data_IF_111435010768
#
_entry.id   IF_111435010768
#
_cell.length_a   1.000
_cell.length_b   1.000
_cell.length_c   1.000
_cell.angle_alpha   90.00
_cell.angle_beta   90.00
_cell.angle_gamma   90.00
#
_symmetry.space_group_name_H-M   'P 1'
#
loop_
_entity.id
_entity.type
_entity.pdbx_description
1 polymer ?
#
# COMPACT_ATOMS: atom_id res chain seq x y z
N UNK A 1 17.50 -17.61 -2.91
CA UNK A 1 19.16 -16.84 -3.02
C UNK A 1 19.52 -16.62 -4.64
N UNK A 2 19.26 -15.22 -4.99
CA UNK A 2 19.44 -15.15 -6.44
C UNK A 2 20.34 -13.88 -6.13
N UNK A 3 21.75 -14.36 -6.69
CA UNK A 3 22.65 -13.63 -6.71
C UNK A 3 22.85 -12.89 -8.08
N UNK A 4 22.71 -11.57 -8.52
CA UNK A 4 23.28 -10.93 -9.38
C UNK A 4 22.10 -10.43 -10.21
N UNK A 5 21.15 -10.61 -10.26
CA UNK A 5 20.19 -10.28 -11.08
C UNK A 5 19.25 -8.78 -10.79
N UNK A 6 19.12 -7.70 -11.43
CA UNK A 6 18.27 -6.76 -10.53
C UNK A 6 17.36 -7.00 -10.50
N UNK A 7 16.76 -7.04 -9.36
CA UNK A 7 15.21 -7.32 -8.50
C UNK A 7 13.84 -6.27 -9.66
N UNK A 8 12.73 -7.34 -9.63
CA UNK A 8 12.01 -6.81 -10.56
C UNK A 8 11.69 -5.74 -10.49
N UNK A 9 11.33 -5.48 -8.93
CA UNK A 9 10.68 -4.58 -8.09
C UNK A 9 11.56 -3.61 -7.06
N UNK A 10 12.16 -2.46 -7.39
CA UNK A 10 12.70 -1.94 -6.81
C UNK A 10 12.29 -1.49 -5.32
N UNK A 11 13.14 -1.01 -4.11
CA UNK A 11 11.71 -0.98 -2.89
C UNK A 11 10.65 -0.01 -3.24
N UNK A 12 11.32 1.46 -3.80
CA UNK A 12 10.25 2.23 -3.87
C UNK A 12 8.80 1.81 -4.37
N UNK A 13 8.81 0.61 -5.23
CA UNK A 13 7.58 0.18 -5.98
C UNK A 13 6.67 -0.69 -5.36
N UNK A 14 7.63 -1.30 -4.23
CA UNK A 14 7.12 -2.33 -3.14
C UNK A 14 6.62 -1.52 -2.34
N UNK A 15 7.18 -0.39 -1.63
CA UNK A 15 6.02 0.54 -0.94
C UNK A 15 5.34 1.85 -1.22
N UNK A 16 5.19 1.87 -2.67
CA UNK A 16 4.05 2.60 -3.87
C UNK A 16 3.18 1.60 -3.53
N UNK A 17 2.93 0.06 -3.90
CA UNK A 17 2.42 -1.31 -3.73
C UNK A 17 1.59 -1.10 -2.60
N UNK A 18 2.53 -1.26 -1.33
CA UNK A 18 2.00 -1.23 -0.07
C UNK A 18 0.87 -0.10 0.45
N UNK A 19 1.34 1.16 0.49
CA UNK A 19 0.32 2.49 0.28
C UNK A 19 -1.06 2.20 -0.21
N UNK A 20 -0.64 2.14 -1.62
CA UNK A 20 -2.43 1.73 -2.54
C UNK A 20 -2.76 0.75 -1.85
N UNK A 21 -2.60 -0.32 -1.56
CA UNK A 21 -3.01 -1.63 -0.62
C UNK A 21 -3.82 -1.19 0.43
N UNK A 22 -3.19 -0.55 1.00
CA UNK A 22 -3.70 0.03 2.34
C UNK A 22 -5.06 0.99 1.95
N UNK A 23 -4.62 1.92 1.29
CA UNK A 23 -5.87 2.51 0.76
C UNK A 23 -6.98 2.05 0.39
N UNK A 24 -6.99 0.75 -0.66
CA UNK A 24 -7.87 0.14 -1.51
C UNK A 24 -8.63 -0.75 -0.57
N UNK A 25 -7.89 -1.43 0.85
CA UNK A 25 -8.41 -2.01 2.22
C UNK A 25 -9.58 -0.75 2.44
N UNK A 26 -9.01 0.43 3.09
CA UNK A 26 -10.37 1.44 3.78
C UNK A 26 -11.10 1.84 2.82
N UNK A 27 -10.80 1.66 1.48
CA UNK A 27 -12.19 2.05 1.16
C UNK A 27 -13.33 0.72 1.14
N UNK A 28 -13.14 -0.18 1.91
CA UNK A 28 -13.97 -1.46 1.93
C UNK A 28 -14.72 -1.87 0.48
N UNK A 29 -14.01 -1.92 -0.65
CA UNK A 29 -14.08 -2.20 -1.72
C UNK A 29 -13.86 -3.71 -1.25
N UNK A 30 -13.45 -4.61 -0.75
CA UNK A 30 -12.96 -6.03 -0.57
C UNK A 30 -14.30 -6.13 0.26
N UNK A 31 -14.97 -6.80 -0.43
CA UNK A 31 -16.24 -8.10 0.47
C UNK A 31 -15.74 -8.76 1.27
N UNK A 32 -15.74 -8.83 2.67
CA UNK A 32 -15.20 -9.55 3.55
C UNK A 32 -16.33 -10.45 3.76
N UNK A 33 -16.08 -11.74 2.83
CA UNK A 33 -17.28 -12.86 3.35
C UNK A 33 -17.15 -13.78 4.16
N UNK A 34 -16.30 -13.97 5.07
CA UNK A 34 -15.46 -15.29 6.01
C UNK A 34 -15.57 -14.34 7.27
N UNK A 35 -16.61 -15.37 8.33
CA UNK A 35 -16.67 -15.10 9.52
C UNK A 35 -15.14 -14.64 10.12
N UNK A 36 -15.00 -13.68 11.22
CA UNK A 36 -13.85 -13.50 12.44
C UNK A 36 -14.06 -14.34 13.44
N UNK A 37 -12.95 -15.02 13.40
CA UNK A 37 -12.28 -15.93 14.82
C UNK A 37 -12.01 -15.21 16.15
N UNK A 38 -11.30 -13.96 15.85
CA UNK A 38 -10.58 -13.27 16.86
C UNK A 38 -11.42 -13.17 18.11
N UNK A 39 -10.97 -13.93 19.23
CA UNK A 39 -11.67 -13.71 20.38
C UNK A 39 -11.50 -12.51 21.42
N UNK A 40 -10.59 -11.83 20.59
CA UNK A 40 -10.97 -10.20 21.04
C UNK A 40 -11.84 -9.60 20.80
N UNK A 41 -12.46 -9.96 19.62
CA UNK A 41 -13.42 -9.12 19.31
C UNK A 41 -15.15 -9.56 19.36
N UNK A 42 -14.89 -10.73 20.25
CA UNK A 42 -16.57 -11.64 20.09
C UNK A 42 -17.07 -10.96 21.93
N UNK A 43 -16.69 -9.96 22.43
CA UNK A 43 -17.03 -9.40 23.89
C UNK A 43 -16.86 -7.62 23.83
N UNK A 44 -16.18 -7.19 22.45
CA UNK A 44 -16.71 -5.68 22.51
C UNK A 44 -17.34 -4.96 22.52
N UNK A 45 -18.19 -4.30 23.35
CA UNK A 45 -19.50 -3.61 23.18
C UNK A 45 -19.36 -2.51 22.54
N UNK A 46 -20.23 -2.60 21.49
CA UNK A 46 -20.24 -1.53 20.27
C UNK A 46 -20.54 -0.42 20.95
N UNK A 47 -19.79 0.74 20.84
CA UNK A 47 -19.70 1.91 21.09
C UNK A 47 -20.07 2.40 19.49
N UNK A 48 -21.62 1.85 18.85
CA UNK A 48 -22.57 1.47 17.76
C UNK A 48 -22.94 2.84 17.10
N UNK A 49 -22.58 3.85 17.05
CA UNK A 49 -22.98 5.01 15.75
C UNK A 49 -22.30 5.82 15.66
N UNK A 50 -21.27 6.88 16.38
CA UNK A 50 -20.28 7.58 16.23
C UNK A 50 -19.11 6.86 15.71
N UNK A 51 -18.87 5.76 15.84
CA UNK A 51 -17.24 5.30 15.05
C UNK A 51 -18.01 4.57 13.74
N UNK A 52 -19.14 4.38 13.79
CA UNK A 52 -19.54 3.58 12.45
C UNK A 52 -19.80 4.64 11.70
N UNK A 53 -20.24 6.26 11.97
CA UNK A 53 -20.30 7.00 10.98
C UNK A 53 -18.68 7.59 10.20
N UNK A 54 -17.86 7.61 11.57
CA UNK A 54 -16.61 8.61 11.25
C UNK A 54 -15.94 6.96 10.41
N UNK A 55 -16.07 5.95 10.34
CA UNK A 55 -15.53 4.70 9.51
C UNK A 55 -16.25 4.69 8.18
N UNK A 56 -17.35 5.38 7.98
CA UNK A 56 -18.20 5.02 6.81
C UNK A 56 -17.67 6.54 5.94
N UNK A 57 -17.13 7.60 6.62
CA UNK A 57 -16.29 8.39 6.05
C UNK A 57 -15.34 8.67 6.10
N UNK A 58 -14.30 7.81 6.95
CA UNK A 58 -13.20 7.53 6.56
C UNK A 58 -13.03 6.65 5.02
N UNK A 59 -14.08 6.08 4.52
CA UNK A 59 -14.15 5.08 3.50
C UNK A 59 -14.31 5.75 2.16
N UNK A 60 -15.40 6.65 2.41
CA UNK A 60 -15.69 7.51 1.29
C UNK A 60 -14.63 8.29 0.64
N UNK A 61 -14.08 8.89 1.91
CA UNK A 61 -12.68 9.90 1.75
C UNK A 61 -11.71 9.03 1.03
N UNK A 62 -11.69 8.02 1.81
CA UNK A 62 -10.88 7.02 1.12
C UNK A 62 -10.50 6.39 -0.48
N UNK A 63 -11.89 6.45 -0.80
CA UNK A 63 -12.76 5.88 -1.86
C UNK A 63 -12.31 7.58 -3.10
N UNK A 64 -12.56 8.70 -2.97
CA UNK A 64 -12.15 9.76 -3.48
C UNK A 64 -10.48 9.79 -3.62
N UNK A 65 -9.69 9.44 -2.18
CA UNK A 65 -8.69 9.94 -2.82
C UNK A 65 -7.95 8.87 -3.68
N UNK A 66 -8.58 7.44 -3.87
CA UNK A 66 -8.26 6.43 -4.57
C UNK A 66 -8.43 7.11 -6.00
N UNK A 67 -9.72 7.28 -6.64
CA UNK A 67 -10.01 7.75 -7.96
C UNK A 67 -9.42 8.42 -8.20
N UNK A 68 -8.97 9.28 -7.49
CA UNK A 68 -8.44 11.04 -7.67
C UNK A 68 -6.45 10.25 -8.28
N UNK A 69 -6.19 9.31 -7.06
CA UNK A 69 -4.75 8.47 -7.55
C UNK A 69 -5.07 7.91 -9.05
N UNK A 70 -5.88 6.47 -9.31
CA UNK A 70 -6.14 6.48 -10.71
C UNK A 70 -6.40 7.03 -11.49
N UNK A 71 -7.16 8.03 -11.60
CA UNK A 71 -7.33 9.06 -13.09
C UNK A 71 -5.92 9.44 -13.13
N UNK A 72 -4.96 9.63 -12.62
CA UNK A 72 -3.74 10.00 -13.11
C UNK A 72 -2.96 9.09 -14.07
N UNK A 73 -3.44 7.76 -13.34
CA UNK A 73 -2.25 6.33 -14.38
C UNK A 73 -3.36 6.56 -15.82
N UNK A 74 -2.63 6.46 -16.64
CA UNK A 74 -3.22 5.20 -18.00
C UNK A 74 -4.19 4.47 -17.74
N UNK A 75 -5.15 4.34 -18.68
CA UNK A 75 -6.01 3.04 -18.10
C UNK A 75 -5.53 1.58 -17.75
N UNK A 76 -4.64 1.35 -19.04
CA UNK A 76 -4.17 -0.09 -18.18
C UNK A 76 -3.28 0.32 -17.33
N UNK A 77 -2.63 1.17 -16.41
CA UNK A 77 -1.66 1.03 -15.23
C UNK A 77 -3.33 0.84 -14.56
N UNK A 78 -3.66 1.86 -14.02
CA UNK A 78 -4.99 1.72 -13.22
C UNK A 78 -5.36 0.39 -13.28
N UNK A 79 -5.90 -0.26 -14.43
CA UNK A 79 -6.46 -1.40 -14.09
C UNK A 79 -5.95 -2.90 -13.87
N UNK A 80 -4.23 -2.89 -13.98
CA UNK A 80 -3.41 -3.87 -13.63
C UNK A 80 -3.46 -3.48 -12.27
N UNK A 81 -2.72 -2.12 -11.70
CA UNK A 81 -2.21 -1.90 -10.18
C UNK A 81 -4.17 -2.25 -9.19
N UNK A 82 -4.95 -1.98 -10.18
CA UNK A 82 -6.12 -2.55 -9.38
C UNK A 82 -6.75 -4.22 -9.12
N UNK A 83 -6.10 -4.70 -10.07
CA UNK A 83 -6.20 -6.56 -10.49
C UNK A 83 -4.52 -7.17 -9.64
N UNK A 84 -3.77 -6.20 -9.31
CA UNK A 84 -2.68 -7.09 -8.83
C UNK A 84 -2.81 -6.74 -7.02
N UNK A 85 -2.97 -5.24 -6.75
CA UNK A 85 -3.02 -5.04 -5.26
C UNK A 85 -4.38 -4.82 -4.75
N UNK A 86 -5.43 -4.66 -5.52
CA UNK A 86 -6.57 -4.89 -4.94
C UNK A 86 -7.18 -6.47 -5.08
N UNK A 87 -7.55 -6.68 -6.17
CA UNK A 87 -7.86 -8.35 -6.25
C UNK A 87 -6.96 -9.33 -6.46
N UNK A 88 -5.58 -9.11 -5.72
CA UNK A 88 -4.89 -9.96 -5.44
C UNK A 88 -4.58 -10.99 -7.22
N UNK A 89 -4.43 -10.86 -8.07
CA UNK A 89 -4.71 -11.68 -9.28
C UNK A 89 -3.17 -12.10 -9.46
N UNK A 90 -3.24 -13.22 -9.92
CA UNK A 90 -1.87 -13.23 -11.08
C UNK A 90 -1.32 -13.11 -12.21
N UNK A 91 -0.53 -12.30 -12.62
CA UNK A 91 0.14 -11.44 -13.63
C UNK A 91 -0.57 -12.62 -15.08
N UNK A 92 -0.21 -13.85 -15.19
CA UNK A 92 -0.85 -14.69 -16.28
C UNK A 92 -2.48 -14.72 -16.23
N UNK A 93 -3.20 -14.63 -14.87
CA UNK A 93 -4.83 -14.46 -14.77
C UNK A 93 -4.81 -12.85 -15.71
N UNK A 94 -3.89 -11.96 -15.25
CA UNK A 94 -4.71 -10.60 -15.45
C UNK A 94 -4.15 -10.38 -17.43
N UNK A 95 -3.26 -11.16 -17.90
CA UNK A 95 -2.60 -11.27 -19.48
C UNK A 95 -4.03 -11.96 -20.20
N UNK A 96 -4.50 -13.17 -19.25
CA UNK A 96 -5.10 -13.82 -19.90
C UNK A 96 -6.90 -13.40 -20.44
N UNK A 97 -7.03 -12.55 -19.10
CA UNK A 97 -8.55 -11.22 -18.81
C UNK A 97 -7.85 -10.38 -20.14
N UNK A 98 -7.62 -10.09 -20.16
CA UNK A 98 -6.73 -8.74 -21.23
C UNK A 98 -6.58 -9.05 -22.65
N UNK A 99 -6.57 -10.14 -22.74
CA UNK A 99 -6.15 -10.69 -24.02
C UNK A 99 -4.65 -10.49 -24.32
N UNK A 100 -4.17 -9.91 -23.30
CA UNK A 100 -2.32 -9.43 -23.81
C UNK A 100 -1.00 -10.41 -23.86
N UNK A 101 -0.68 -9.97 -24.53
CA UNK A 101 0.27 -10.67 -24.69
C UNK A 101 1.66 -11.20 -23.23
N UNK A 102 2.43 -12.58 -23.94
CA UNK A 102 3.02 -12.62 -22.52
C UNK A 102 3.98 -12.13 -22.16
N UNK A 103 4.12 -11.28 -20.69
CA UNK A 103 4.77 -10.88 -20.15
C UNK A 103 4.71 -9.28 -20.10
N UNK A 104 3.55 -9.15 -20.45
CA UNK A 104 2.96 -7.58 -20.82
C UNK A 104 2.29 -7.12 -19.49
N UNK A 105 1.68 -7.81 -19.10
CA UNK A 105 1.34 -7.15 -17.47
C UNK A 105 2.50 -7.16 -16.14
N UNK A 106 3.24 -8.03 -16.17
CA UNK A 106 4.63 -7.53 -15.70
C UNK A 106 5.31 -5.96 -16.05
N UNK A 107 5.53 -5.69 -17.01
CA UNK A 107 6.12 -4.76 -17.65
C UNK A 107 4.87 -3.21 -17.45
N UNK A 108 3.43 -3.29 -17.38
CA UNK A 108 2.58 -2.45 -17.11
C UNK A 108 2.38 -2.27 -15.92
N UNK A 109 2.28 -3.42 -14.95
CA UNK A 109 2.47 -3.56 -13.37
C UNK A 109 3.83 -2.28 -12.65
N UNK A 110 4.73 -2.49 -13.61
CA UNK A 110 6.07 -1.87 -13.52
C UNK A 110 6.03 -0.22 -13.71
N UNK A 111 5.73 0.06 -14.77
CA UNK A 111 5.07 1.34 -15.07
C UNK A 111 4.39 1.92 -14.15
N UNK A 112 3.37 1.42 -14.02
CA UNK A 112 2.14 1.92 -13.16
C UNK A 112 2.51 2.32 -11.32
N UNK A 113 3.26 1.08 -11.50
CA UNK A 113 3.84 1.78 -9.75
C UNK A 113 5.46 2.77 -9.86
N UNK A 114 5.91 2.69 -10.90
CA UNK A 114 6.73 3.80 -10.89
C UNK A 114 6.22 5.18 -10.86
N UNK A 115 5.07 5.19 -11.54
CA UNK A 115 4.05 6.52 -11.42
C UNK A 115 3.55 7.05 -10.34
N UNK A 116 2.75 5.42 -9.56
CA UNK A 116 2.88 6.20 -7.99
C UNK A 116 3.61 6.05 -7.42
N UNK A 117 4.73 6.18 -7.50
CA UNK A 117 5.74 6.29 -6.20
C UNK A 117 6.09 7.67 -6.49
N UNK A 118 6.33 8.12 -8.08
CA UNK A 118 6.16 9.62 -8.05
C UNK A 118 5.30 10.39 -7.39
N UNK A 119 4.32 9.91 -7.49
CA UNK A 119 3.26 10.57 -6.93
C UNK A 119 3.01 10.46 -5.43
N UNK A 120 3.29 9.93 -5.15
CA UNK A 120 3.64 9.29 -3.15
C UNK A 120 5.11 10.23 -2.58
N UNK A 121 6.03 10.71 -3.59
CA UNK A 121 7.06 11.10 -3.53
C UNK A 121 8.22 10.35 -2.74
N UNK A 122 8.26 9.08 -3.75
CA UNK A 122 8.90 7.81 -3.37
C UNK A 122 10.26 7.90 -4.09
N UNK A 123 11.26 7.72 -3.41
CA UNK A 123 12.47 7.68 -4.68
C UNK A 123 13.50 6.32 -3.77
N UNK A 124 14.03 5.32 -5.11
CA UNK A 124 14.93 4.61 -4.77
C UNK A 124 15.60 4.25 -3.50
N UNK A 125 16.42 5.42 -3.28
CA UNK A 125 17.15 5.87 -1.85
C UNK A 125 16.08 6.48 -1.22
N UNK A 126 16.36 5.98 0.24
CA UNK A 126 15.59 6.77 1.28
C UNK A 126 16.54 7.87 1.89
N UNK A 127 15.95 9.22 0.96
CA UNK A 127 16.55 10.23 1.09
C UNK A 127 15.69 11.04 2.50
N UNK A 128 16.42 10.59 3.96
CA UNK A 128 15.46 11.01 5.24
C UNK A 128 15.66 12.52 4.76
N UNK A 129 14.62 13.07 5.96
CA UNK A 129 14.71 15.05 6.04
C UNK A 129 15.70 14.91 6.52
N UNK A 130 17.28 15.91 6.43
CA UNK A 130 18.28 16.15 7.31
C UNK A 130 17.52 15.62 8.83
N UNK A 131 17.81 14.87 9.53
CA UNK A 131 17.64 14.35 11.15
C UNK A 131 18.74 15.71 11.74
N UNK A 132 17.81 16.32 12.27
CA UNK A 132 18.06 17.39 13.63
C UNK A 132 18.72 16.48 14.69
N UNK A 133 19.47 16.03 14.63
CA UNK A 133 20.07 14.84 15.58
C UNK A 133 19.53 13.79 16.20
N UNK A 134 19.95 12.45 16.88
CA UNK A 134 18.61 11.72 17.47
C UNK A 134 18.37 13.15 18.96
N UNK A 135 16.72 12.75 18.75
CA UNK A 135 16.20 13.33 20.52
C UNK A 135 16.43 12.17 21.27
N UNK A 136 17.66 12.24 21.71
CA UNK A 136 18.03 11.43 23.13
C UNK A 136 16.60 11.72 24.26
N UNK A 137 15.99 11.03 24.77
CA UNK A 137 15.04 10.82 25.67
C UNK A 137 16.18 11.16 27.30
N UNK A 138 17.49 11.26 26.61
CA UNK A 138 18.54 10.96 27.72
C UNK A 138 19.19 12.60 27.76
N UNK A 139 19.49 13.24 28.68
CA UNK A 139 19.94 14.30 28.99
C UNK A 139 21.45 13.77 28.27
N UNK A 140 22.32 15.46 28.05
CA UNK A 140 23.62 14.82 28.28
C UNK A 140 24.65 14.78 29.62
N UNK A 141 24.79 13.65 29.54
CA UNK A 141 25.42 12.92 31.27
C UNK A 141 24.76 12.26 31.45
N UNK A 142 23.82 11.43 31.25
CA UNK A 142 23.31 10.52 31.61
C UNK A 142 23.21 9.06 31.39
N UNK A 143 24.87 9.02 30.81
CA UNK A 143 25.27 7.38 30.50
C UNK A 143 25.40 6.93 32.38
N UNK A 144 25.17 5.96 32.57
CA UNK A 144 25.73 4.99 33.93
C UNK A 144 26.87 4.51 33.34
N UNK A 145 27.72 5.40 34.79
CA UNK A 145 29.79 4.62 34.80
C UNK A 145 29.61 3.23 34.96
N UNK A 146 28.89 2.44 35.58
CA UNK A 146 29.10 1.57 36.32
C UNK A 146 27.75 0.15 36.13
N UNK A 147 28.24 -0.97 35.28
CA UNK A 147 27.23 -2.04 35.41
C UNK A 147 27.56 -3.15 36.68
#
# INVERSE_FOLDING_TARGET
>A
KTKGKPAFLLPHHLEAANRIHMLLLRTQMIQRTTMSYDPGRVGGKNSGSFVAHDLADSAVDAKKQLFKLLEMLPADCAGVIMDVCGFQKGLQLIETERQWPRRSAKLILRIGLEQLAVQFGLSYVATGVKSTGPRSWMQPGSQPEFF
#
